data_IF_926522637983
#
_entry.id   IF_926522637983
#
_cell.length_a   1.000
_cell.length_b   1.000
_cell.length_c   1.000
_cell.angle_alpha   90.00
_cell.angle_beta   90.00
_cell.angle_gamma   90.00
#
_symmetry.space_group_name_H-M   'P 1'
#
loop_
_entity.id
_entity.type
_entity.pdbx_description
1 polymer ?
#
# COMPACT_ATOMS: atom_id res chain seq x y z
N UNK A 1 1.45 2.94 27.66
CA UNK A 1 0.79 3.68 26.84
C UNK A 1 1.70 3.45 25.45
N UNK A 2 1.07 3.06 24.57
CA UNK A 2 1.47 3.17 23.03
C UNK A 2 2.07 4.24 22.75
N UNK A 3 3.07 4.46 22.19
CA UNK A 3 3.67 5.49 21.84
C UNK A 3 2.92 5.83 19.88
N UNK A 4 3.35 6.69 19.85
CA UNK A 4 2.88 6.83 18.22
C UNK A 4 3.99 7.25 17.04
N UNK A 5 3.86 7.00 15.68
CA UNK A 5 5.13 6.88 14.75
C UNK A 5 4.52 8.13 13.76
N UNK A 6 4.98 8.72 12.93
CA UNK A 6 4.77 9.35 12.16
C UNK A 6 4.61 8.80 10.69
N UNK A 7 2.86 8.84 9.99
CA UNK A 7 2.89 7.92 9.16
C UNK A 7 2.78 9.11 7.98
N UNK A 8 3.45 8.77 6.45
CA UNK A 8 3.24 9.43 5.75
C UNK A 8 3.10 8.68 4.18
N UNK A 9 1.82 8.59 3.14
CA UNK A 9 1.81 7.86 2.06
C UNK A 9 1.47 9.21 1.07
N UNK A 10 2.56 8.73 0.57
CA UNK A 10 3.01 9.43 -1.09
C UNK A 10 2.71 8.93 -2.45
N UNK A 11 1.81 8.81 -3.53
CA UNK A 11 2.12 8.85 -4.91
C UNK A 11 2.71 9.90 -5.35
N UNK A 12 2.94 9.68 -6.80
CA UNK A 12 3.66 10.68 -7.62
C UNK A 12 2.39 11.87 -8.15
N UNK A 13 1.05 11.67 -7.74
CA UNK A 13 -0.24 12.70 -7.85
C UNK A 13 -0.26 13.45 -6.86
N UNK A 14 -0.13 12.88 -5.33
CA UNK A 14 -0.80 13.74 -4.61
C UNK A 14 -0.17 12.90 -2.77
N UNK A 15 -0.13 13.57 -2.07
CA UNK A 15 -0.12 12.78 -0.50
C UNK A 15 -1.14 12.81 0.24
N UNK A 16 -1.69 11.28 0.21
CA UNK A 16 -2.75 10.87 0.70
C UNK A 16 -3.03 10.98 2.22
N UNK A 17 -1.92 10.79 3.31
CA UNK A 17 -2.07 10.92 4.02
C UNK A 17 -0.52 11.52 5.17
N UNK A 18 -0.94 12.00 6.48
CA UNK A 18 0.54 12.48 7.10
C UNK A 18 -0.15 12.43 8.15
N UNK A 19 0.28 11.57 9.58
CA UNK A 19 -0.44 11.78 10.25
C UNK A 19 0.44 10.89 11.64
N UNK A 20 -0.07 10.75 13.02
CA UNK A 20 0.41 10.10 13.65
C UNK A 20 -0.24 8.84 14.15
N UNK A 21 0.17 7.79 13.64
CA UNK A 21 -0.47 6.25 14.12
C UNK A 21 0.37 5.66 14.88
N UNK A 22 -1.14 5.02 15.75
CA UNK A 22 -0.26 3.81 16.87
C UNK A 22 0.19 2.60 15.72
N UNK A 23 -0.36 2.16 14.63
CA UNK A 23 0.29 1.07 13.65
C UNK A 23 0.02 1.29 12.65
N UNK A 24 0.55 0.61 11.44
CA UNK A 24 0.36 0.55 10.22
C UNK A 24 0.47 -0.81 9.76
N UNK A 25 -0.54 -1.51 9.07
CA UNK A 25 -0.64 -2.60 8.36
C UNK A 25 -0.06 -2.32 7.07
N UNK A 26 1.41 -3.36 6.43
CA UNK A 26 1.61 -3.03 5.05
C UNK A 26 1.98 -3.88 4.41
N UNK A 27 1.23 -3.98 3.33
CA UNK A 27 0.87 -5.30 2.49
C UNK A 27 2.36 -5.36 1.87
N UNK A 28 3.52 -6.00 1.94
CA UNK A 28 4.88 -6.46 1.82
C UNK A 28 4.62 -7.43 0.76
N UNK A 29 6.07 -7.29 -0.05
CA UNK A 29 6.38 -8.09 -0.83
C UNK A 29 6.14 -9.97 -0.36
N UNK A 30 7.40 -9.60 0.41
CA UNK A 30 7.35 -11.05 1.29
C UNK A 30 6.25 -11.31 2.76
N UNK A 31 5.51 -10.61 2.71
CA UNK A 31 3.79 -10.69 3.17
C UNK A 31 3.36 -9.38 3.91
N UNK A 32 2.55 -9.45 4.88
CA UNK A 32 1.94 -8.26 5.81
C UNK A 32 2.78 -8.46 7.03
N UNK A 33 2.96 -7.25 7.25
CA UNK A 33 3.37 -6.71 8.42
C UNK A 33 3.11 -5.31 8.61
N UNK A 34 2.90 -5.48 10.37
CA UNK A 34 2.35 -4.24 11.06
C UNK A 34 3.26 -3.86 11.50
N UNK A 35 3.55 -2.27 11.27
CA UNK A 35 4.58 -1.60 12.39
C UNK A 35 3.86 -0.65 13.43
N UNK A 36 4.83 -0.50 14.64
CA UNK A 36 4.46 0.39 15.59
C UNK A 36 5.54 1.07 16.22
N UNK A 37 5.14 1.96 16.56
CA UNK A 37 6.38 2.75 17.29
C UNK A 37 7.53 1.78 17.92
N UNK A 38 9.13 2.24 17.97
CA UNK A 38 10.02 1.01 18.63
C UNK A 38 10.47 -0.02 17.00
N UNK A 39 9.89 -0.07 16.27
CA UNK A 39 9.68 -1.62 15.64
C UNK A 39 11.34 -0.87 14.22
N UNK A 40 12.16 -2.15 14.79
CA UNK A 40 13.31 -2.13 13.64
C UNK A 40 13.44 -1.45 12.62
N UNK A 41 14.25 -0.92 12.28
CA UNK A 41 14.29 -0.26 10.91
C UNK A 41 14.64 -0.87 9.94
N UNK A 42 13.92 -0.52 8.51
CA UNK A 42 13.79 -1.71 7.22
C UNK A 42 13.23 -0.93 6.49
N UNK A 43 13.51 -1.34 5.13
CA UNK A 43 12.55 -1.32 3.99
C UNK A 43 11.59 -2.01 3.20
N UNK A 44 10.79 -2.32 3.36
CA UNK A 44 10.12 -3.21 2.33
C UNK A 44 9.67 -2.86 1.27
N UNK A 45 9.00 -3.62 -0.31
CA UNK A 45 8.80 -3.04 -0.92
C UNK A 45 7.05 -3.73 -1.31
N UNK A 46 6.14 -2.83 -1.92
CA UNK A 46 5.01 -3.10 -1.70
C UNK A 46 3.97 -4.41 -2.68
N UNK A 47 3.35 -4.61 -2.27
CA UNK A 47 2.65 -5.86 -3.27
C UNK A 47 1.38 -5.09 -3.41
N UNK A 48 0.70 -5.38 -4.02
CA UNK A 48 -1.31 -4.74 -4.36
C UNK A 48 -1.44 -5.26 -3.19
N UNK A 49 -1.93 -4.78 -2.50
CA UNK A 49 -2.47 -4.47 -1.28
C UNK A 49 -3.80 -3.48 -0.88
N UNK A 50 -4.03 -3.74 0.63
CA UNK A 50 -4.48 -2.60 1.41
C UNK A 50 -4.11 -2.57 2.62
N UNK A 51 -3.21 -1.36 2.74
CA UNK A 51 -2.69 -0.44 3.63
C UNK A 51 -3.86 0.08 4.55
N UNK A 52 -3.37 -0.29 6.51
CA UNK A 52 -4.44 0.30 7.36
C UNK A 52 -3.53 0.62 8.24
N UNK A 53 -3.84 2.24 8.22
CA UNK A 53 -3.38 3.11 9.66
C UNK A 53 -4.03 3.48 11.08
N UNK A 54 -3.76 2.85 12.08
CA UNK A 54 -4.74 3.32 13.00
C UNK A 54 -4.11 4.44 13.68
N UNK A 55 -4.86 5.27 14.07
CA UNK A 55 -4.56 6.64 15.00
C UNK A 55 -5.64 6.61 15.82
N UNK A 56 -6.03 7.85 16.71
CA UNK A 56 -6.63 7.97 17.87
C UNK A 56 -8.04 8.31 16.71
N UNK A 57 -7.88 8.81 15.79
CA UNK A 57 -9.52 8.95 14.88
C UNK A 57 -9.74 8.04 14.16
N UNK A 58 -9.15 6.79 14.45
CA UNK A 58 -9.78 5.57 13.87
C UNK A 58 -9.02 4.54 13.23
N UNK A 59 -9.60 3.97 12.00
CA UNK A 59 -8.51 3.56 10.83
C UNK A 59 -9.07 3.91 9.84
N UNK A 60 -8.07 4.00 8.88
CA UNK A 60 -7.85 4.62 7.54
C UNK A 60 -7.15 3.54 6.99
N UNK A 61 -7.82 3.37 5.63
CA UNK A 61 -7.37 1.92 4.80
C UNK A 61 -7.24 2.49 3.53
N UNK A 62 -6.30 2.62 2.77
CA UNK A 62 -5.82 2.86 1.56
C UNK A 62 -5.02 2.06 0.62
N UNK A 63 -5.97 1.52 -1.02
CA UNK A 63 -5.62 0.37 -1.91
C UNK A 63 -3.87 0.93 -2.16
N UNK A 64 -2.77 0.27 -2.31
CA UNK A 64 -1.93 0.72 -2.82
C UNK A 64 -1.22 -0.16 -3.61
N UNK A 65 -0.19 0.00 -4.51
CA UNK A 65 0.06 -0.93 -5.73
C UNK A 65 1.95 -0.37 -5.68
N UNK A 66 2.42 -1.52 -5.91
CA UNK A 66 4.14 -0.85 -6.06
C UNK A 66 4.87 0.33 -5.57
N UNK A 67 5.87 0.02 -5.38
CA UNK A 67 6.92 1.27 -4.39
C UNK A 67 7.03 0.20 -3.27
N UNK A 68 7.37 1.29 -2.16
CA UNK A 68 7.96 0.96 -0.92
C UNK A 68 7.51 1.79 0.31
N UNK A 69 7.79 0.60 1.56
CA UNK A 69 7.85 1.84 2.80
C UNK A 69 8.81 1.97 3.35
N UNK A 70 9.58 2.78 3.72
CA UNK A 70 10.49 3.18 4.58
C UNK A 70 10.31 2.89 6.30
N UNK A 71 10.73 2.10 6.70
CA UNK A 71 10.09 2.32 8.40
C UNK A 71 11.50 2.70 9.59
N UNK A 72 11.28 3.13 10.39
CA UNK A 72 12.16 3.62 11.69
C UNK A 72 11.35 3.37 12.77
N UNK A 73 11.86 3.30 13.64
CA UNK A 73 11.47 3.55 15.36
C UNK A 73 10.24 4.34 15.67
N UNK A 74 10.42 5.79 14.68
CA UNK A 74 9.69 6.48 14.88
C UNK A 74 8.31 7.05 14.12
N UNK A 75 9.05 6.79 12.57
CA UNK A 75 8.16 6.49 11.49
C UNK A 75 7.56 5.66 10.38
N UNK A 76 6.78 6.02 9.53
CA UNK A 76 6.69 5.26 8.35
C UNK A 76 6.61 6.25 7.07
N UNK A 77 7.46 6.31 5.95
CA UNK A 77 6.92 6.58 4.94
C UNK A 77 6.83 5.70 3.52
N UNK A 78 5.72 5.95 3.40
CA UNK A 78 5.61 5.09 1.96
C UNK A 78 5.28 5.39 0.60
N UNK A 79 5.89 5.29 0.16
CA UNK A 79 6.17 6.07 -1.36
C UNK A 79 5.47 5.17 -2.43
N UNK A 80 4.30 4.63 -2.52
CA UNK A 80 3.54 4.34 -3.60
C UNK A 80 3.44 4.25 -5.05
N UNK A 81 3.56 3.78 -5.93
CA UNK A 81 3.30 4.17 -7.41
C UNK A 81 2.08 4.48 -7.57
N UNK A 82 1.16 3.83 -6.95
CA UNK A 82 -0.34 3.99 -6.81
C UNK A 82 -1.24 4.01 -5.55
N UNK A 83 -2.28 5.19 -5.09
CA UNK A 83 -2.78 4.59 -4.08
C UNK A 83 -4.07 5.62 -3.86
N UNK A 84 -4.66 5.21 -3.44
CA UNK A 84 -6.39 5.59 -3.56
C UNK A 84 -6.95 5.27 -2.20
N UNK A 85 -7.79 6.32 -1.30
CA UNK A 85 -8.22 6.07 -0.37
C UNK A 85 -9.46 5.01 -0.20
N UNK A 86 -9.33 3.98 0.17
CA UNK A 86 -10.28 2.52 -0.13
C UNK A 86 -12.05 3.34 -0.05
N UNK A 87 -11.74 4.25 0.52
CA UNK A 87 -13.72 5.42 0.50
C UNK A 87 -13.85 5.72 -0.54
N UNK A 88 -12.94 6.22 -1.66
CA UNK A 88 -12.90 6.65 -2.71
C UNK A 88 -12.54 5.71 -3.91
N UNK A 89 -12.15 4.30 -3.56
CA UNK A 89 -12.29 3.33 -4.68
C UNK A 89 -13.55 3.08 -5.36
N UNK A 90 -13.60 3.01 -6.92
CA UNK A 90 -14.60 2.43 -7.49
C UNK A 90 -14.00 1.65 -8.62
N UNK A 91 -14.95 1.03 -9.09
CA UNK A 91 -14.76 -0.29 -10.25
C UNK A 91 -13.94 0.78 -11.36
N UNK A 92 -14.08 2.10 -11.79
CA UNK A 92 -12.86 2.51 -12.47
C UNK A 92 -11.92 2.46 -12.76
N UNK A 93 -11.06 2.75 -10.95
CA UNK A 93 -10.14 2.60 -10.91
C UNK A 93 -9.74 1.44 -10.85
N UNK A 94 -9.99 0.48 -9.87
CA UNK A 94 -9.87 -0.73 -10.34
C UNK A 94 -9.41 -1.00 -11.94
N UNK A 95 -10.42 -1.01 -12.22
CA UNK A 95 -10.01 -1.24 -13.52
C UNK A 95 -9.08 -0.30 -14.47
N UNK A 96 -8.24 0.70 -14.12
CA UNK A 96 -7.51 1.35 -14.58
C UNK A 96 -5.99 0.62 -13.60
N UNK A 97 -6.42 0.39 -12.78
CA UNK A 97 -5.07 -0.20 -11.86
C UNK A 97 -4.26 -1.25 -12.43
N UNK A 98 -5.82 -2.45 -12.80
CA UNK A 98 -5.14 -3.38 -13.80
C UNK A 98 -4.49 -3.51 -14.97
N UNK A 99 -5.40 -2.17 -16.01
CA UNK A 99 -5.31 -2.17 -16.86
C UNK A 99 -3.72 -1.64 -17.31
N UNK A 100 -3.09 -0.96 -16.04
CA UNK A 100 -1.69 -0.50 -15.83
C UNK A 100 -0.89 -1.70 -15.49
N UNK A 101 -0.62 -2.15 -14.76
CA UNK A 101 -0.06 -3.58 -14.71
C UNK A 101 -0.21 -4.45 -15.53
N UNK A 102 -1.49 -4.83 -16.15
CA UNK A 102 -1.19 -5.92 -17.50
C UNK A 102 -0.69 -4.90 -18.37
N UNK A 103 -0.23 -3.74 -19.09
CA UNK A 103 0.45 -3.37 -19.96
C UNK A 103 2.15 -3.28 -19.59
N UNK A 104 2.24 -3.36 -18.03
CA UNK A 104 3.70 -3.27 -17.20
C UNK A 104 4.08 -4.98 -18.00
N UNK A 105 3.26 -5.80 -17.29
CA UNK A 105 3.35 -7.28 -17.43
C UNK A 105 3.81 -7.59 -19.31
N UNK A 106 2.98 -7.09 -19.63
CA UNK A 106 3.63 -7.06 -21.72
C UNK A 106 4.81 -6.48 -21.96
N UNK A 107 5.55 -5.63 -21.33
CA UNK A 107 6.99 -5.05 -21.81
C UNK A 107 7.91 -5.68 -20.72
N UNK A 108 6.93 -6.64 -19.31
CA UNK A 108 8.42 -6.39 -18.55
C UNK A 108 9.35 -7.85 -19.01
N UNK A 109 10.78 -7.81 -18.64
CA UNK A 109 11.62 -8.70 -19.00
C UNK A 109 11.15 -9.83 -17.98
N UNK A 110 10.44 -9.70 -16.80
CA UNK A 110 10.30 -10.43 -15.64
C UNK A 110 8.95 -10.65 -15.45
N UNK A 111 8.56 -11.83 -16.77
CA UNK A 111 6.69 -12.36 -16.90
C UNK A 111 6.17 -12.35 -15.58
N UNK A 112 6.56 -13.57 -14.12
CA UNK A 112 6.27 -14.15 -13.13
C UNK A 112 6.26 -13.19 -12.42
N UNK A 113 7.12 -12.49 -12.10
CA UNK A 113 6.37 -11.10 -11.32
C UNK A 113 5.74 -10.30 -11.35
N UNK A 114 5.65 -9.95 -12.44
CA UNK A 114 4.49 -9.01 -13.21
C UNK A 114 3.01 -9.69 -13.78
N UNK A 115 3.28 -10.79 -13.79
CA UNK A 115 1.63 -11.46 -13.78
C UNK A 115 1.25 -11.91 -12.37
N UNK A 116 1.99 -11.75 -11.51
CA UNK A 116 1.71 -12.31 -10.08
C UNK A 116 1.16 -11.19 -9.67
N UNK A 117 2.12 -9.27 -9.80
CA UNK A 117 1.23 -8.38 -9.85
C UNK A 117 -0.48 -8.02 -10.49
N UNK A 118 -0.63 -8.26 -11.35
CA UNK A 118 -1.89 -8.50 -12.26
C UNK A 118 -2.93 -9.49 -11.47
N UNK A 119 -2.74 -10.84 -10.85
CA UNK A 119 -3.68 -11.72 -10.56
C UNK A 119 -3.52 -11.09 -8.74
N UNK A 120 -2.92 -10.74 -8.21
CA UNK A 120 -3.40 -9.92 -6.68
C UNK A 120 -3.93 -8.90 -7.13
N UNK A 121 -3.65 -7.59 -8.01
CA UNK A 121 -5.14 -6.73 -8.50
C UNK A 121 -6.22 -7.30 -8.88
N UNK A 122 -6.48 -8.48 -9.56
CA UNK A 122 -7.55 -9.39 -9.64
C UNK A 122 -8.29 -9.31 -8.38
N UNK A 123 -7.50 -10.01 -7.52
CA UNK A 123 -8.20 -10.79 -6.28
C UNK A 123 -8.62 -9.41 -5.64
N UNK A 124 -7.79 -8.56 -5.70
CA UNK A 124 -8.09 -7.79 -4.83
C UNK A 124 -10.04 -6.86 -4.74
N UNK A 125 -9.80 -6.73 -6.49
CA UNK A 125 -10.70 -6.59 -7.41
C UNK A 125 -12.15 -7.57 -6.83
N UNK A 126 -11.97 -8.47 -6.79
CA UNK A 126 -13.13 -9.45 -6.51
C UNK A 126 -13.38 -9.23 -5.11
N UNK A 127 -12.09 -8.69 -4.05
CA UNK A 127 -12.75 -8.90 -2.41
C UNK A 127 -13.01 -7.61 -2.32
N UNK A 128 -13.02 -6.44 -3.10
CA UNK A 128 -13.82 -5.29 -3.07
C UNK A 128 -15.27 -5.02 -3.69
N UNK A 129 -15.53 -6.40 -4.14
CA UNK A 129 -16.83 -6.00 -4.59
C UNK A 129 -16.96 -5.19 -5.77
N UNK A 130 -16.18 -5.39 -6.44
CA UNK A 130 -16.14 -4.50 -7.98
C UNK A 130 -15.67 -5.50 -8.92
#
# INVERSE_FOLDING_TARGET
MAGTLQFDLVSPERRLASIAATEVQIPGTEGDMTAMEGHAPGITTLRPGVLRATSAEGVKSYVVSGGFAEITATSISVLAEQAVPLEELTAAIMDQMVADATLAAAVSPDKDATNKVVADLLAMRAAAGQ
#
